data_IF_554220890746
#
_entry.id   IF_554220890746
#
_cell.length_a   1.000
_cell.length_b   1.000
_cell.length_c   1.000
_cell.angle_alpha   90.00
_cell.angle_beta   90.00
_cell.angle_gamma   90.00
#
_symmetry.space_group_name_H-M   'P 1'
#
loop_
_entity.id
_entity.type
_entity.pdbx_description
1 polymer ?
#
# COMPACT_ATOMS: atom_id res chain seq x y z
N UNK A 1 14.50 8.11 12.81
CA UNK A 1 15.36 8.43 11.59
C UNK A 1 15.16 7.23 11.01
N UNK A 2 14.71 7.36 9.51
CA UNK A 2 14.39 6.16 8.65
C UNK A 2 15.71 6.33 7.80
N UNK A 3 15.96 4.69 7.88
CA UNK A 3 17.58 4.37 7.03
C UNK A 3 16.63 3.30 6.10
N UNK A 4 16.47 3.69 4.73
CA UNK A 4 15.73 3.08 3.44
C UNK A 4 16.79 1.75 3.42
N UNK A 5 17.72 1.60 3.06
CA UNK A 5 18.35 0.51 2.59
C UNK A 5 18.56 -0.43 3.71
N UNK A 6 18.26 -0.02 4.79
CA UNK A 6 18.04 -1.14 6.40
C UNK A 6 16.61 -1.32 6.54
N UNK A 7 15.78 -0.82 6.74
CA UNK A 7 14.38 -0.72 6.61
C UNK A 7 13.45 -1.63 5.42
N UNK A 8 14.61 -1.20 4.41
CA UNK A 8 13.91 -2.43 2.85
C UNK A 8 14.65 -3.50 3.32
N UNK A 9 15.47 -4.04 3.78
CA UNK A 9 16.18 -5.20 3.58
C UNK A 9 15.10 -6.25 4.48
N UNK A 10 15.45 -5.15 5.92
CA UNK A 10 14.08 -5.99 7.30
C UNK A 10 12.99 -6.37 6.28
N UNK A 11 11.71 -5.32 5.26
CA UNK A 11 11.02 -5.92 5.43
C UNK A 11 10.59 -7.17 4.08
N UNK A 12 12.30 -6.78 3.28
CA UNK A 12 12.50 -7.69 2.27
C UNK A 12 12.55 -9.09 3.40
N UNK A 13 13.12 -9.51 4.00
CA UNK A 13 13.49 -10.77 4.81
C UNK A 13 12.08 -11.02 5.61
N UNK A 14 11.11 -10.53 6.13
CA UNK A 14 9.88 -10.67 6.81
C UNK A 14 8.88 -10.99 5.58
N UNK A 15 8.86 -10.82 4.48
CA UNK A 15 7.76 -11.01 3.40
C UNK A 15 8.47 -12.40 3.31
N UNK A 16 9.60 -12.97 2.52
CA UNK A 16 10.42 -13.79 2.41
C UNK A 16 10.32 -14.86 3.19
N UNK A 17 10.38 -14.60 4.74
CA UNK A 17 9.86 -15.84 5.75
C UNK A 17 8.67 -15.87 6.03
N UNK A 18 8.05 -14.55 5.87
CA UNK A 18 6.25 -15.23 5.79
C UNK A 18 5.70 -16.13 5.13
N UNK A 19 6.40 -15.86 3.30
CA UNK A 19 5.54 -16.52 2.31
C UNK A 19 6.33 -18.12 2.62
N UNK A 20 7.78 -17.65 2.95
CA UNK A 20 8.36 -19.60 3.12
C UNK A 20 7.43 -20.67 4.15
N UNK A 21 6.91 -19.91 4.95
CA UNK A 21 6.15 -20.65 6.15
C UNK A 21 4.62 -21.16 5.28
N UNK A 22 3.73 -21.99 6.37
CA UNK A 22 2.30 -22.62 5.72
C UNK A 22 1.63 -21.24 5.94
N UNK A 23 1.42 -20.20 6.39
CA UNK A 23 0.93 -19.10 6.94
C UNK A 23 0.85 -18.28 5.57
N UNK A 24 1.61 -18.49 4.40
CA UNK A 24 2.48 -17.11 3.44
C UNK A 24 0.79 -17.62 1.94
N UNK A 25 0.41 -19.17 2.23
CA UNK A 25 -1.01 -19.72 1.71
C UNK A 25 -2.23 -18.92 1.99
N UNK A 26 -2.14 -18.45 3.33
CA UNK A 26 -3.44 -17.37 3.63
C UNK A 26 -3.25 -15.97 3.97
N UNK A 27 -2.52 -15.43 3.27
CA UNK A 27 -2.11 -14.03 2.84
C UNK A 27 -1.68 -13.74 1.52
N UNK A 28 -2.72 -12.43 1.65
CA UNK A 28 -2.29 -11.80 0.37
C UNK A 28 -1.76 -10.36 0.62
N UNK A 29 -0.33 -10.42 -0.16
CA UNK A 29 0.21 -9.17 -0.18
C UNK A 29 0.09 -7.86 -0.83
N UNK A 30 -0.54 -6.60 -0.19
CA UNK A 30 -0.92 -5.37 -0.83
C UNK A 30 0.01 -4.00 -0.50
N UNK A 31 -0.78 -3.18 -0.81
CA UNK A 31 -0.34 -1.54 -0.25
C UNK A 31 0.57 -1.17 -1.10
N UNK A 32 1.31 -0.08 -0.80
CA UNK A 32 2.24 0.49 -1.12
C UNK A 32 3.60 -0.02 -1.02
N UNK A 33 3.89 -1.06 -0.54
CA UNK A 33 5.28 -1.83 -0.40
C UNK A 33 5.24 -3.11 -1.27
N UNK A 34 3.76 -3.49 -1.31
CA UNK A 34 3.49 -4.81 -2.95
C UNK A 34 4.04 -3.70 -4.06
N UNK A 35 3.41 -2.48 -4.18
CA UNK A 35 3.43 -1.92 -5.53
C UNK A 35 5.00 -1.34 -5.60
N UNK A 36 5.79 -1.13 -4.36
CA UNK A 36 7.37 -0.79 -4.70
C UNK A 36 8.45 -1.88 -4.78
N UNK A 37 7.77 -3.37 -4.42
CA UNK A 37 8.49 -4.19 -5.20
C UNK A 37 8.28 -5.29 -6.44
N UNK A 38 6.82 -4.91 -6.71
CA UNK A 38 6.62 -5.50 -7.85
C UNK A 38 6.34 -5.02 -9.30
N UNK A 39 5.80 -3.47 -8.85
CA UNK A 39 5.72 -2.41 -10.12
C UNK A 39 6.24 -1.16 -9.92
N UNK A 40 7.89 -1.29 -9.15
CA UNK A 40 8.49 -0.55 -9.25
C UNK A 40 8.20 0.72 -9.30
N UNK A 41 6.88 0.89 -7.62
CA UNK A 41 6.70 2.81 -7.29
C UNK A 41 8.07 3.12 -7.11
N UNK A 42 8.32 4.34 -7.39
CA UNK A 42 9.55 4.72 -7.14
C UNK A 42 9.65 5.95 -6.30
N UNK A 43 8.90 5.29 -5.14
CA UNK A 43 8.81 5.79 -3.93
C UNK A 43 8.80 5.14 -2.37
N UNK A 44 9.90 5.04 -1.73
CA UNK A 44 9.81 4.64 -0.71
C UNK A 44 8.17 3.70 0.24
N UNK A 45 8.41 2.51 0.33
CA UNK A 45 7.12 2.43 1.77
C UNK A 45 7.76 1.39 2.40
N UNK A 46 6.92 1.90 3.95
CA UNK A 46 7.89 1.86 5.42
C UNK A 46 6.88 0.61 6.17
N UNK A 47 5.60 0.29 5.34
CA UNK A 47 4.48 -0.89 6.22
C UNK A 47 4.54 -2.13 5.60
N UNK A 48 4.29 -3.01 6.31
CA UNK A 48 3.81 -4.20 5.07
C UNK A 48 2.47 -4.26 5.40
N UNK A 49 1.55 -4.56 4.32
CA UNK A 49 -0.13 -4.90 4.28
C UNK A 49 -0.44 -6.09 3.58
N UNK A 50 -1.07 -6.32 4.82
CA UNK A 50 -1.37 -7.78 4.24
C UNK A 50 -3.40 -7.83 4.06
N UNK A 51 -3.61 -9.01 3.40
CA UNK A 51 -4.99 -9.76 3.34
C UNK A 51 -5.28 -11.15 4.29
N UNK A 52 -5.56 -11.34 5.35
CA UNK A 52 -6.12 -12.82 5.89
C UNK A 52 -7.14 -13.50 4.87
N UNK A 53 -7.00 -13.97 4.20
CA UNK A 53 -7.70 -14.95 3.05
C UNK A 53 -8.65 -15.61 3.88
N UNK A 54 -8.06 -16.73 4.81
CA UNK A 54 -9.04 -17.69 5.52
C UNK A 54 -8.94 -16.95 6.53
N UNK A 55 -10.40 -16.42 7.42
CA UNK A 55 -10.29 -15.92 8.69
C UNK A 55 -9.95 -16.94 9.98
N UNK A 56 -10.67 -18.46 9.24
CA UNK A 56 -10.41 -19.07 10.75
C UNK A 56 -9.16 -19.51 10.94
N UNK A 57 -7.94 -19.11 10.05
CA UNK A 57 -6.72 -19.45 10.25
C UNK A 57 -6.37 -17.79 11.32
N UNK A 58 -6.85 -17.05 11.56
CA UNK A 58 -6.45 -15.46 12.35
C UNK A 58 -5.49 -15.70 13.57
N UNK A 59 -5.69 -16.45 14.57
CA UNK A 59 -4.82 -16.73 15.42
C UNK A 59 -3.20 -17.77 15.15
N UNK A 60 -3.80 -18.54 14.32
CA UNK A 60 -2.68 -19.36 13.61
C UNK A 60 -1.72 -18.40 12.55
N UNK A 61 -2.28 -17.50 12.23
CA UNK A 61 -1.41 -15.99 11.14
C UNK A 61 -0.83 -15.33 12.63
N UNK A 62 -1.87 -14.87 13.30
CA UNK A 62 -1.20 -14.06 14.11
C UNK A 62 0.25 -14.71 15.57
N UNK A 63 0.07 -16.02 15.68
CA UNK A 63 0.97 -16.59 16.53
C UNK A 63 2.14 -16.55 15.68
N UNK A 64 2.01 -16.95 14.90
CA UNK A 64 3.55 -17.56 13.72
C UNK A 64 3.71 -15.69 13.26
N UNK A 65 3.20 -14.86 12.91
CA UNK A 65 3.57 -13.33 12.20
C UNK A 65 4.34 -13.34 13.63
N UNK A 66 4.00 -12.98 14.63
CA UNK A 66 4.59 -12.48 15.65
C UNK A 66 5.75 -13.53 16.08
N UNK A 67 6.12 -14.74 15.67
CA UNK A 67 7.35 -15.36 15.99
C UNK A 67 7.95 -15.16 14.85
N UNK A 68 7.89 -14.99 13.65
CA UNK A 68 8.69 -14.27 12.57
C UNK A 68 9.46 -12.92 13.22
N UNK A 69 8.30 -12.08 13.67
CA UNK A 69 8.75 -10.58 14.03
C UNK A 69 9.83 -10.70 14.58
N UNK A 70 9.78 -11.15 15.74
CA UNK A 70 10.43 -11.70 17.04
C UNK A 70 12.43 -11.39 16.48
N UNK A 71 12.05 -12.02 15.35
CA UNK A 71 13.63 -12.74 15.15
C UNK A 71 14.28 -11.41 14.83
N UNK A 72 13.84 -10.49 14.39
CA UNK A 72 14.20 -9.07 13.61
C UNK A 72 14.23 -7.79 14.85
N UNK A 73 13.65 -8.01 15.68
CA UNK A 73 13.88 -7.14 16.81
C UNK A 73 12.51 -7.23 17.74
N UNK A 74 12.37 -6.10 18.26
CA UNK A 74 11.34 -5.99 19.34
C UNK A 74 9.87 -5.42 19.07
N UNK A 75 8.99 -6.36 19.24
CA UNK A 75 7.80 -6.40 19.11
C UNK A 75 7.24 -5.14 20.46
N UNK A 76 7.30 -3.53 19.72
CA UNK A 76 6.38 -2.39 20.81
C UNK A 76 5.02 -2.78 20.64
N UNK A 77 3.99 -3.07 20.08
CA UNK A 77 3.15 -3.20 20.08
C UNK A 77 2.52 -4.93 19.37
N UNK A 78 1.50 -5.61 19.38
CA UNK A 78 0.36 -6.45 18.83
C UNK A 78 -0.75 -6.15 19.40
N UNK A 79 -1.76 -6.29 18.16
CA UNK A 79 -3.45 -6.20 18.63
C UNK A 79 -3.78 -7.15 18.04
N UNK A 80 -4.60 -7.87 18.14
CA UNK A 80 -5.75 -9.17 17.72
C UNK A 80 -6.81 -7.72 17.45
N UNK A 81 -7.66 -6.97 16.81
CA UNK A 81 -8.41 -6.32 16.67
C UNK A 81 -9.91 -6.78 16.25
N UNK A 82 -10.77 -6.23 16.04
CA UNK A 82 -11.80 -6.85 15.36
C UNK A 82 -11.53 -7.31 13.89
N UNK A 83 -10.86 -6.47 12.94
CA UNK A 83 -10.73 -5.87 11.74
C UNK A 83 -9.63 -6.08 11.22
N UNK A 84 -8.61 -6.09 11.86
CA UNK A 84 -6.62 -6.05 11.39
C UNK A 84 -6.06 -6.93 12.63
N UNK A 85 -5.24 -7.07 12.16
CA UNK A 85 -4.09 -7.92 13.31
C UNK A 85 -2.76 -6.93 13.01
N UNK A 86 -2.38 -6.57 14.06
CA UNK A 86 -1.58 -5.30 13.79
C UNK A 86 -0.23 -5.87 14.84
N UNK A 87 1.16 -5.34 14.31
CA UNK A 87 2.13 -5.84 14.93
C UNK A 87 2.81 -4.12 14.39
N UNK A 88 3.98 -3.70 15.39
CA UNK A 88 4.74 -2.86 15.69
C UNK A 88 5.91 -3.52 15.96
N UNK A 89 7.16 -3.36 14.78
CA UNK A 89 8.35 -3.98 15.14
C UNK A 89 9.35 -3.37 14.93
N UNK A 90 10.27 -2.84 16.10
CA UNK A 90 11.97 -1.92 16.15
C UNK A 90 12.36 -2.57 15.94
N UNK A 91 13.57 -2.63 14.99
CA UNK A 91 14.40 -3.54 14.60
C UNK A 91 15.56 -2.56 15.21
N UNK A 92 15.55 -1.80 15.24
CA UNK A 92 16.65 -0.97 16.05
C UNK A 92 16.45 0.69 17.10
N UNK A 93 16.65 0.79 18.08
CA UNK A 93 16.46 1.87 18.96
C UNK A 93 16.68 3.11 17.74
N UNK A 94 15.62 4.24 17.88
CA UNK A 94 15.42 5.34 17.01
C UNK A 94 16.06 5.70 15.57
N UNK A 95 15.81 4.14 15.18
CA UNK A 95 14.60 4.29 13.60
C UNK A 95 13.27 4.01 13.66
N UNK A 96 12.55 4.25 12.55
CA UNK A 96 10.94 4.09 12.25
C UNK A 96 10.82 2.41 12.68
N UNK A 97 9.95 2.41 13.18
CA UNK A 97 9.40 0.82 13.59
C UNK A 97 8.79 0.78 11.80
N UNK A 98 8.81 -0.83 11.95
CA UNK A 98 8.02 -1.60 10.44
C UNK A 98 6.57 -2.08 10.71
N UNK A 99 5.49 -1.59 10.50
CA UNK A 99 4.23 -1.55 10.92
C UNK A 99 3.90 -2.60 9.75
N UNK A 100 2.93 -4.03 10.40
CA UNK A 100 2.77 -4.97 9.86
C UNK A 100 1.52 -4.98 10.07
N UNK A 101 0.40 -4.65 9.27
CA UNK A 101 -0.99 -4.56 9.07
C UNK A 101 -1.28 -6.27 8.34
N UNK A 102 -2.27 -6.89 8.76
CA UNK A 102 -3.22 -8.11 8.20
C UNK A 102 -4.38 -7.62 8.32
N UNK A 103 -5.14 -7.18 7.67
CA UNK A 103 -6.68 -7.41 7.28
C UNK A 103 -7.37 -7.94 7.36
N UNK A 104 -8.51 -7.88 7.96
CA UNK A 104 -9.23 -9.18 8.09
C UNK A 104 -10.93 -9.23 7.26
N UNK A 105 -10.66 -7.73 6.99
CA UNK A 105 -12.00 -7.47 6.06
C UNK A 105 -12.14 -7.80 4.40
N UNK A 106 -11.93 -9.13 3.72
CA UNK A 106 -10.91 -9.18 2.58
C UNK A 106 -12.65 -8.96 1.50
N UNK A 107 -12.31 -8.22 0.49
CA UNK A 107 -13.52 -8.19 -0.61
C UNK A 107 -13.28 -9.88 -1.29
N UNK A 108 -14.69 -10.58 -1.45
CA UNK A 108 -14.52 -11.96 -2.36
C UNK A 108 -14.27 -11.38 -3.90
N UNK A 109 -14.22 -10.07 -4.40
CA UNK A 109 -13.98 -9.80 -5.21
C UNK A 109 -12.81 -9.45 -5.73
N UNK A 110 -11.82 -9.75 -4.80
CA UNK A 110 -10.41 -8.84 -4.99
C UNK A 110 -9.88 -10.32 -5.84
N UNK A 111 -9.34 -9.90 -6.71
CA UNK A 111 -8.01 -10.70 -7.40
C UNK A 111 -6.73 -10.72 -6.80
N UNK A 112 -5.82 -12.56 -6.66
CA UNK A 112 -4.45 -12.17 -6.17
C UNK A 112 -3.84 -12.84 -7.35
N UNK A 113 -2.45 -12.34 -7.58
CA UNK A 113 -1.60 -13.18 -8.91
C UNK A 113 -1.10 -13.42 -7.78
N UNK A 114 0.07 -14.85 -7.96
CA UNK A 114 1.23 -15.49 -7.87
C UNK A 114 2.72 -15.10 -8.35
N UNK A 115 3.21 -14.17 -7.42
CA UNK A 115 4.46 -13.29 -8.23
C UNK A 115 5.43 -13.82 -7.74
N UNK A 116 6.97 -14.18 -8.24
CA UNK A 116 8.35 -14.66 -7.98
C UNK A 116 8.82 -13.60 -7.33
N UNK A 117 8.79 -13.22 -6.27
CA UNK A 117 9.55 -12.47 -4.93
C UNK A 117 11.22 -13.18 -4.71
N UNK A 118 12.12 -13.12 -5.87
CA UNK A 118 13.72 -13.80 -5.56
C UNK A 118 13.44 -15.12 -5.24
N UNK A 119 13.03 -15.62 -5.85
CA UNK A 119 12.63 -17.37 -5.64
C UNK A 119 11.44 -17.52 -4.46
N UNK A 120 10.72 -16.48 -3.78
CA UNK A 120 9.63 -17.13 -3.41
C UNK A 120 8.52 -16.62 -3.90
N UNK A 121 7.79 -17.66 -3.82
CA UNK A 121 6.22 -17.71 -4.77
C UNK A 121 5.34 -16.87 -3.84
N UNK A 122 4.66 -15.79 -3.67
CA UNK A 122 4.08 -14.34 -3.19
C UNK A 122 2.94 -14.37 -3.71
N UNK A 123 1.63 -14.26 -3.52
CA UNK A 123 0.32 -14.37 -3.47
C UNK A 123 0.08 -12.57 -3.01
N UNK A 124 0.08 -11.90 -4.09
CA UNK A 124 -0.08 -10.70 -4.32
C UNK A 124 -1.53 -10.03 -4.96
N UNK A 125 -2.05 -8.61 -4.57
CA UNK A 125 -3.20 -8.18 -4.40
C UNK A 125 -3.17 -7.84 -6.22
N UNK A 126 -3.79 -8.20 -7.32
CA UNK A 126 -3.49 -7.84 -8.41
C UNK A 126 -3.33 -5.64 -8.71
N UNK A 127 -3.06 -5.40 -9.80
CA UNK A 127 -2.68 -4.26 -10.05
C UNK A 127 -3.62 -3.68 -10.13
N UNK A 128 -4.81 -3.77 -10.76
CA UNK A 128 -5.91 -2.98 -11.14
C UNK A 128 -6.91 -2.93 -9.75
N UNK A 129 -7.58 -4.27 -8.91
CA UNK A 129 -7.09 -4.07 -7.43
C UNK A 129 -7.02 -2.92 -6.80
N UNK A 130 -5.66 -2.68 -6.88
CA UNK A 130 -4.77 -1.96 -6.00
C UNK A 130 -5.15 -0.84 -6.05
N UNK A 131 -5.38 -0.52 -7.47
CA UNK A 131 -5.34 0.82 -8.01
C UNK A 131 -6.84 1.74 -7.88
N UNK A 132 -7.86 0.08 -7.60
CA UNK A 132 -8.95 0.58 -7.14
C UNK A 132 -9.22 1.24 -5.75
N UNK A 133 -8.59 0.37 -4.88
CA UNK A 133 -8.38 0.78 -3.14
C UNK A 133 -7.49 1.89 -2.75
N UNK A 134 -6.47 2.35 -3.84
CA UNK A 134 -5.68 3.40 -3.66
C UNK A 134 -6.73 4.97 -4.07
N UNK A 135 -7.86 4.53 -5.29
CA UNK A 135 -8.31 5.95 -5.53
C UNK A 135 -9.76 5.84 -4.30
N UNK A 136 -9.90 4.86 -3.91
CA UNK A 136 -11.16 4.43 -2.64
C UNK A 136 -10.63 5.64 -1.16
N UNK A 137 -9.49 4.67 -1.29
CA UNK A 137 -9.10 5.27 0.56
C UNK A 137 -8.02 6.56 0.37
N UNK A 138 -7.67 7.02 -0.93
CA UNK A 138 -7.43 8.41 -0.90
C UNK A 138 -8.10 9.96 -0.67
N UNK A 139 -9.57 9.44 -0.82
CA UNK A 139 -11.01 10.24 -0.79
C UNK A 139 -11.42 10.33 0.74
N UNK A 140 -11.38 9.31 1.44
CA UNK A 140 -12.18 8.72 2.53
C UNK A 140 -11.37 8.52 3.58
N UNK A 141 -10.13 9.03 3.88
CA UNK A 141 -9.09 9.38 4.73
C UNK A 141 -9.64 10.69 5.66
N UNK A 142 -9.54 10.65 7.14
CA UNK A 142 -9.88 11.83 8.03
C UNK A 142 -8.57 13.02 7.36
N UNK A 143 -7.44 12.74 7.00
CA UNK A 143 -6.80 13.81 6.53
C UNK A 143 -6.23 12.71 5.47
N UNK A 144 -5.51 14.10 4.64
CA UNK A 144 -5.20 13.54 3.03
C UNK A 144 -3.49 13.24 3.09
N UNK A 145 -3.21 12.34 2.32
CA UNK A 145 -1.47 12.32 2.64
C UNK A 145 -1.17 11.98 1.02
N UNK A 146 -0.44 13.45 1.12
CA UNK A 146 0.23 13.40 -0.42
C UNK A 146 1.15 12.14 -1.60
N UNK A 147 1.43 11.64 -0.49
CA UNK A 147 1.93 9.74 -0.38
C UNK A 147 0.54 9.14 -1.33
N UNK A 148 -0.74 9.08 -1.28
CA UNK A 148 -2.04 8.63 -1.94
C UNK A 148 -2.18 9.26 -3.33
N UNK A 149 -2.30 10.71 -3.50
CA UNK A 149 -1.81 11.18 -4.45
C UNK A 149 -0.50 10.72 -5.61
N UNK A 150 0.55 10.55 -5.06
CA UNK A 150 2.25 9.74 -5.68
C UNK A 150 1.11 8.68 -6.42
N UNK A 151 1.04 8.21 -5.66
CA UNK A 151 0.46 6.79 -6.10
C UNK A 151 -0.43 6.50 -7.18
N UNK A 152 -0.97 7.48 -6.96
CA UNK A 152 -2.13 7.37 -7.92
C UNK A 152 -2.14 7.84 -9.36
N UNK A 153 -0.93 9.38 -8.96
CA UNK A 153 -0.19 9.69 -10.11
C UNK A 153 0.35 8.38 -10.91
N UNK A 154 1.33 7.93 -10.14
CA UNK A 154 1.83 6.79 -10.76
C UNK A 154 1.43 5.63 -11.33
N UNK A 155 0.03 5.06 -11.23
CA UNK A 155 -0.72 4.14 -11.44
C UNK A 155 -0.87 4.59 -12.77
N UNK A 156 -1.38 5.92 -13.08
CA UNK A 156 -2.12 6.29 -14.01
C UNK A 156 -1.11 6.67 -15.59
N UNK A 157 0.15 7.31 -15.00
CA UNK A 157 1.14 7.51 -15.62
C UNK A 157 1.75 6.50 -15.96
N UNK A 158 2.09 4.99 -15.30
CA UNK A 158 2.14 3.82 -16.30
C UNK A 158 1.31 2.94 -16.87
N UNK A 159 -0.26 3.20 -17.10
CA UNK A 159 -1.27 2.85 -18.08
C UNK A 159 -2.05 1.90 -17.60
N UNK A 160 -1.96 2.09 -16.32
CA UNK A 160 -3.01 0.96 -15.33
C UNK A 160 -4.32 1.71 -15.07
N UNK A 161 -5.76 0.92 -15.47
CA UNK A 161 -6.58 0.90 -15.08
C UNK A 161 -7.42 0.28 -13.94
N UNK A 162 -7.85 1.29 -13.09
CA UNK A 162 -8.90 1.18 -11.49
C UNK A 162 -9.75 -0.52 -12.05
N UNK A 163 -9.70 -1.49 -11.26
CA UNK A 163 -11.17 -2.45 -11.49
C UNK A 163 -12.24 -1.85 -10.91
N UNK A 164 -13.25 -1.49 -11.92
CA UNK A 164 -14.59 -1.20 -12.10
C UNK A 164 -15.19 -1.68 -11.03
N UNK A 165 -15.34 -2.74 -10.90
CA UNK A 165 -16.28 -3.59 -9.88
C UNK A 165 -15.67 -3.12 -8.34
N UNK A 166 -14.50 -3.51 -8.00
CA UNK A 166 -14.29 -2.56 -7.00
C UNK A 166 -14.96 -1.09 -6.61
N UNK A 167 -14.75 -0.67 -7.63
CA UNK A 167 -15.11 0.95 -7.49
C UNK A 167 -16.56 0.88 -7.41
N UNK A 168 -17.08 -0.06 -8.14
CA UNK A 168 -18.74 0.53 -8.17
C UNK A 168 -19.51 -0.56 -6.80
N UNK A 169 -18.60 -1.27 -6.18
CA UNK A 169 -19.14 -2.05 -4.95
C UNK A 169 -19.01 -1.14 -3.71
N UNK A 170 -18.36 -0.18 -3.93
CA UNK A 170 -17.59 0.69 -2.65
C UNK A 170 -18.34 1.95 -3.14
N UNK A 171 -18.44 2.37 -3.94
CA UNK A 171 -18.75 3.85 -4.29
C UNK A 171 -20.58 3.75 -4.93
N UNK A 172 -20.74 3.38 -5.20
CA UNK A 172 -22.08 3.13 -6.63
C UNK A 172 -21.94 3.38 -7.87
N UNK A 173 -20.39 3.87 -7.84
CA UNK A 173 -20.20 5.15 -9.54
C UNK A 173 -19.19 4.12 -10.26
N UNK A 174 -19.23 4.42 -11.19
CA UNK A 174 -18.63 4.36 -12.49
C UNK A 174 -16.80 4.20 -11.83
N UNK A 175 -16.28 4.17 -12.69
CA UNK A 175 -15.24 4.39 -12.22
C UNK A 175 -14.40 5.70 -12.73
N UNK A 176 -15.06 6.58 -14.11
CA UNK A 176 -14.89 7.47 -14.44
C UNK A 176 -15.64 8.66 -13.76
N UNK A 177 -16.98 8.03 -13.14
CA UNK A 177 -17.62 9.17 -12.55
C UNK A 177 -17.14 9.15 -11.22
N UNK A 178 -16.42 8.39 -10.27
CA UNK A 178 -15.43 8.43 -9.18
C UNK A 178 -13.95 9.21 -9.21
N UNK A 179 -13.91 9.13 -10.48
CA UNK A 179 -12.76 9.80 -10.89
C UNK A 179 -12.59 11.39 -10.73
N UNK A 180 -14.02 11.68 -11.43
CA UNK A 180 -14.17 12.94 -11.61
C UNK A 180 -14.81 13.59 -10.85
N UNK A 181 -15.14 12.96 -9.52
CA UNK A 181 -14.93 13.50 -7.91
C UNK A 181 -13.84 13.22 -7.54
N UNK A 182 -12.88 12.54 -7.70
CA UNK A 182 -11.67 12.29 -7.08
C UNK A 182 -10.76 13.86 -7.70
N UNK A 183 -11.13 14.59 -9.47
CA UNK A 183 -10.54 15.42 -9.70
C UNK A 183 -10.73 16.54 -9.00
N UNK A 184 -12.24 16.98 -8.13
CA UNK A 184 -12.80 17.87 -7.61
C UNK A 184 -11.82 17.61 -6.24
N UNK A 185 -11.76 16.62 -5.67
CA UNK A 185 -11.26 16.30 -3.93
C UNK A 185 -9.93 17.03 -4.25
N UNK A 186 -8.67 16.35 -5.45
CA UNK A 186 -7.57 17.08 -5.75
C UNK A 186 -7.07 17.99 -5.96
N UNK A 187 -8.23 19.12 -6.88
CA UNK A 187 -8.51 20.30 -6.90
C UNK A 187 -8.30 20.97 -5.23
N UNK A 188 -9.13 20.30 -4.51
CA UNK A 188 -9.77 21.58 -3.67
C UNK A 188 -9.03 20.99 -1.71
N UNK A 189 -8.23 19.76 -1.74
CA UNK A 189 -7.28 19.48 -0.61
C UNK A 189 -6.22 18.58 -0.96
N UNK A 190 -5.32 19.33 -2.26
CA UNK A 190 -4.05 18.67 -2.42
C UNK A 190 -3.33 19.67 -1.27
N UNK A 191 -2.39 19.39 -0.73
CA UNK A 191 -1.63 20.23 0.20
C UNK A 191 -0.55 21.08 -0.39
N UNK A 192 -0.92 22.57 0.66
CA UNK A 192 0.11 23.16 0.04
C UNK A 192 1.65 23.06 0.54
N UNK A 193 1.53 21.87 1.29
CA UNK A 193 2.84 21.74 1.48
C UNK A 193 2.92 19.58 0.70
N UNK A 194 3.39 19.75 -0.70
CA UNK A 194 3.05 18.75 -1.34
C UNK A 194 4.18 17.18 -1.12
N UNK A 195 5.45 17.97 0.07
CA UNK A 195 6.22 17.37 0.34
C UNK A 195 5.41 16.61 1.55
N UNK A 196 4.58 17.41 2.37
CA UNK A 196 4.39 16.46 3.75
C UNK A 196 3.51 14.59 3.78
N UNK A 197 4.38 14.15 4.66
CA UNK A 197 4.28 12.57 4.73
C UNK A 197 5.16 12.07 3.27
N UNK A 198 5.55 12.45 2.10
CA UNK A 198 6.07 12.11 1.18
C UNK A 198 7.36 12.30 0.82
N UNK A 199 8.14 13.14 1.31
CA UNK A 199 9.66 14.08 1.02
C UNK A 199 10.71 13.28 1.63
N UNK A 200 10.33 12.07 2.67
CA UNK A 200 11.24 11.19 3.50
C UNK A 200 10.97 9.93 2.39
N UNK A 201 10.29 9.86 1.64
CA UNK A 201 9.95 8.74 1.05
C UNK A 201 10.47 8.21 -0.28
N UNK A 202 10.81 9.78 -1.20
CA UNK A 202 11.38 10.00 -2.57
C UNK A 202 12.31 10.59 -2.18
N UNK A 203 13.46 9.97 -3.57
CA UNK A 203 14.77 10.65 -3.45
C UNK A 203 15.16 12.11 -3.92
N UNK A 204 15.77 12.45 -3.57
CA UNK A 204 16.26 13.88 -3.42
C UNK A 204 16.20 14.74 -4.64
N UNK A 205 16.16 14.33 -6.27
CA UNK A 205 15.92 14.86 -6.69
C UNK A 205 14.73 15.09 -7.34
N UNK A 206 13.49 14.02 -7.08
CA UNK A 206 12.10 14.09 -7.05
C UNK A 206 11.36 15.39 -6.70
N UNK A 207 12.17 15.90 -5.15
CA UNK A 207 11.11 16.78 -4.53
C UNK A 207 10.90 17.88 -5.23
N UNK A 208 11.85 18.26 -6.57
CA UNK A 208 11.29 19.42 -6.88
C UNK A 208 10.31 19.29 -7.87
N UNK A 209 10.39 18.75 -8.37
CA UNK A 209 9.69 17.84 -9.20
C UNK A 209 8.01 18.06 -8.75
N UNK A 210 8.09 17.12 -7.51
CA UNK A 210 6.90 16.73 -6.83
C UNK A 210 6.01 18.22 -6.38
N UNK A 211 6.88 18.96 -5.71
CA UNK A 211 6.44 20.62 -5.33
C UNK A 211 6.14 21.28 -6.80
N UNK A 212 6.00 20.90 -7.58
CA UNK A 212 6.19 22.13 -8.55
C UNK A 212 4.84 21.13 -9.34
N UNK A 213 5.11 20.24 -10.22
CA UNK A 213 4.11 19.27 -11.07
C UNK A 213 3.78 18.42 -10.91
N UNK A 214 3.58 17.52 -9.31
CA UNK A 214 2.24 16.64 -9.09
C UNK A 214 1.17 16.61 -9.00
N UNK A 215 0.86 17.44 -8.40
CA UNK A 215 -0.60 18.14 -8.65
C UNK A 215 -1.32 18.34 -10.38
N UNK A 216 -0.63 19.14 -11.24
CA UNK A 216 -0.89 19.46 -12.47
C UNK A 216 -0.96 18.11 -13.36
N UNK A 217 0.62 17.52 -13.55
CA UNK A 217 -0.06 15.97 -13.95
C UNK A 217 -0.74 14.99 -13.36
N UNK A 218 -0.77 14.93 -12.03
CA UNK A 218 -2.37 13.92 -11.50
C UNK A 218 -3.37 14.26 -12.52
N UNK A 219 -3.85 15.86 -12.16
CA UNK A 219 -5.27 16.51 -12.89
C UNK A 219 -5.30 15.80 -14.16
N UNK A 220 -4.28 16.02 -14.93
CA UNK A 220 -3.96 15.90 -16.19
C UNK A 220 -4.12 14.17 -16.27
N UNK A 221 -3.54 13.13 -15.86
CA UNK A 221 -4.03 12.22 -16.03
C UNK A 221 -5.33 11.29 -15.44
N UNK A 222 -6.02 12.00 -14.39
CA UNK A 222 -7.63 11.90 -14.67
C UNK A 222 -8.08 12.14 -15.78
N UNK A 223 -8.57 13.64 -15.85
CA UNK A 223 -8.80 13.98 -17.40
C UNK A 223 -8.53 13.09 -18.56
N UNK A 224 -7.32 12.65 -18.55
CA UNK A 224 -7.19 11.69 -19.76
C UNK A 224 -7.52 10.12 -19.47
N UNK A 225 -7.94 9.84 -18.32
CA UNK A 225 -8.95 8.83 -17.79
C UNK A 225 -9.89 8.85 -18.06
N UNK A 226 -10.40 10.10 -17.68
CA UNK A 226 -12.38 10.21 -17.86
C UNK A 226 -12.92 10.15 -19.49
N UNK A 227 -11.72 10.89 -20.21
CA UNK A 227 -11.86 11.15 -21.84
C UNK A 227 -11.53 10.04 -22.89
N UNK A 228 -11.04 8.86 -22.12
CA UNK A 228 -10.78 7.72 -23.18
C UNK A 228 -11.45 6.68 -22.34
#
# INVERSE_FOLDING_TARGET
>A
MLNQKKHRKIIFEIIREIYSKPIGAWLGFKGGTMLYFFYDLDRFSVDLDLDLLDLSKAKEVFSETEKILKQYGKLEDKMDKNFTLLFELRYEVGMQSVKVEINKRVSPKNNYEMKNFYGTAVKALGIEDSFAYKLIVSTNRKAVANRDFYDIWFLFKNGFSPNEEIIKDYTGKSAKDYCSELKKFVEDNFSSNPLAGLGELIEPDRKEWVKRSLKAELLAQIDFYINN
#
